data_IF_768005546671
#
_entry.id   IF_768005546671
#
_cell.length_a   1.000
_cell.length_b   1.000
_cell.length_c   1.000
_cell.angle_alpha   90.00
_cell.angle_beta   90.00
_cell.angle_gamma   90.00
#
_symmetry.space_group_name_H-M   'P 1'
#
loop_
_entity.id
_entity.type
_entity.pdbx_description
1 polymer ?
#
# COMPACT_ATOMS: atom_id res chain seq x y z
N UNK A 1 -23.01 10.07 6.52
CA UNK A 1 -22.57 9.95 5.09
C UNK A 1 -21.08 9.60 5.80
N UNK A 2 -20.48 8.86 5.42
CA UNK A 2 -18.65 8.86 5.33
C UNK A 2 -18.40 9.32 3.78
N UNK A 3 -17.85 10.25 3.61
CA UNK A 3 -16.62 10.61 3.08
C UNK A 3 -15.85 9.67 2.09
N UNK A 4 -15.69 9.63 0.86
CA UNK A 4 -14.34 8.95 0.05
C UNK A 4 -13.04 10.07 0.34
N UNK A 5 -12.18 9.33 0.71
CA UNK A 5 -10.90 10.52 1.05
C UNK A 5 -10.65 11.41 -0.22
N UNK A 6 -11.01 12.76 -0.41
CA UNK A 6 -10.75 13.57 -1.32
C UNK A 6 -9.46 13.24 -1.70
N UNK A 7 -9.08 12.94 -3.29
CA UNK A 7 -7.63 12.95 -4.19
C UNK A 7 -6.83 14.06 -3.03
N UNK A 8 -7.20 15.20 -2.34
CA UNK A 8 -6.09 16.04 -2.21
C UNK A 8 -6.03 15.42 -0.50
N UNK A 9 -6.60 14.65 0.01
CA UNK A 9 -6.76 14.13 1.16
C UNK A 9 -5.31 13.34 1.42
N UNK A 10 -5.44 12.09 -0.33
CA UNK A 10 -4.56 11.18 -0.19
C UNK A 10 -2.92 12.25 -0.42
N UNK A 11 -2.68 12.99 -1.15
CA UNK A 11 -1.76 13.72 -1.91
C UNK A 11 -0.79 14.69 -0.60
N UNK A 12 -1.89 14.53 0.92
CA UNK A 12 -1.46 15.07 2.46
C UNK A 12 -1.14 14.14 3.17
N UNK A 13 -1.01 12.87 2.93
CA UNK A 13 -0.20 11.72 3.63
C UNK A 13 1.12 12.74 3.78
N UNK A 14 1.82 12.29 4.76
CA UNK A 14 2.83 13.09 5.07
C UNK A 14 4.03 11.43 4.73
N UNK A 15 5.28 11.62 3.71
CA UNK A 15 6.12 11.01 3.74
C UNK A 15 7.10 10.57 4.62
N UNK A 16 7.25 10.02 5.15
CA UNK A 16 8.25 9.26 6.93
C UNK A 16 9.62 9.42 5.94
N UNK A 17 10.57 10.12 6.40
CA UNK A 17 11.69 10.02 5.68
C UNK A 17 12.86 8.61 5.56
N UNK A 18 12.42 7.97 6.81
CA UNK A 18 13.06 6.62 7.04
C UNK A 18 12.52 5.74 5.91
N UNK A 19 11.12 5.98 5.09
CA UNK A 19 10.70 4.91 4.42
C UNK A 19 11.46 5.44 3.22
N UNK A 20 11.86 7.00 2.65
CA UNK A 20 12.67 7.13 1.61
C UNK A 20 13.68 6.31 1.77
N UNK A 21 14.80 6.47 2.87
CA UNK A 21 15.91 6.10 2.98
C UNK A 21 15.85 4.25 2.92
N UNK A 22 14.86 3.96 3.35
CA UNK A 22 14.93 2.42 3.49
C UNK A 22 15.39 1.87 1.92
N UNK A 23 15.45 2.40 0.89
CA UNK A 23 15.65 1.93 -0.29
C UNK A 23 17.09 1.19 0.00
N UNK A 24 18.14 1.58 0.62
CA UNK A 24 19.36 1.19 1.02
C UNK A 24 19.40 0.08 1.91
N UNK A 25 18.40 -0.46 2.29
CA UNK A 25 18.52 -1.71 3.56
C UNK A 25 17.41 -3.12 2.42
N UNK A 26 17.01 -2.37 1.20
CA UNK A 26 16.66 -3.59 0.35
C UNK A 26 17.66 -4.69 0.32
N UNK A 27 16.85 -6.19 0.07
CA UNK A 27 17.89 -7.15 -0.43
C UNK A 27 17.56 -7.18 -1.81
N UNK A 28 18.60 -7.94 -2.74
CA UNK A 28 18.95 -7.85 -3.86
C UNK A 28 17.48 -8.24 -4.81
N UNK A 29 16.56 -9.39 -4.38
CA UNK A 29 15.72 -9.18 -4.87
C UNK A 29 14.29 -8.24 -4.42
N UNK A 30 14.16 -7.91 -3.70
CA UNK A 30 13.66 -7.04 -3.08
C UNK A 30 13.46 -5.36 -4.20
N UNK A 31 14.98 -5.66 -4.45
CA UNK A 31 15.68 -4.12 -5.07
C UNK A 31 15.23 -4.33 -6.32
N UNK A 32 15.32 -5.37 -6.88
CA UNK A 32 14.54 -5.67 -8.39
C UNK A 32 13.07 -6.02 -8.37
N UNK A 33 12.80 -6.21 -7.29
CA UNK A 33 10.95 -6.30 -7.53
C UNK A 33 10.58 -4.22 -7.56
N UNK A 34 11.39 -3.42 -6.76
CA UNK A 34 11.60 -2.34 -6.76
C UNK A 34 11.61 -1.52 -7.75
N UNK A 35 12.28 -1.50 -8.30
CA UNK A 35 13.17 -1.05 -9.63
C UNK A 35 12.46 -1.68 -11.03
N UNK A 36 11.94 -2.83 -10.79
CA UNK A 36 10.50 -2.68 -12.03
C UNK A 36 9.55 -2.11 -11.92
N UNK A 37 9.00 -2.03 -10.77
CA UNK A 37 7.22 -1.40 -10.20
C UNK A 37 7.82 0.09 -10.76
N UNK A 38 8.58 0.68 -9.82
CA UNK A 38 8.59 1.73 -9.82
C UNK A 38 9.17 2.33 -11.39
N UNK A 39 10.49 1.89 -12.24
CA UNK A 39 10.38 2.21 -13.74
C UNK A 39 9.12 1.72 -14.41
N UNK A 40 8.05 0.95 -13.78
CA UNK A 40 6.84 0.77 -15.10
C UNK A 40 6.14 1.84 -14.92
N UNK A 41 6.07 2.80 -13.48
CA UNK A 41 5.31 3.28 -13.12
C UNK A 41 6.00 4.88 -13.50
N UNK A 42 6.90 5.28 -13.74
CA UNK A 42 7.22 6.44 -13.73
C UNK A 42 7.48 6.22 -15.60
N UNK A 43 7.56 5.29 -15.99
CA UNK A 43 7.39 5.43 -17.44
C UNK A 43 6.01 5.78 -17.67
N UNK A 44 4.57 5.63 -16.71
CA UNK A 44 3.22 5.65 -16.76
C UNK A 44 2.39 4.46 -17.72
N UNK A 45 3.53 3.31 -17.32
CA UNK A 45 2.48 2.06 -17.85
C UNK A 45 1.87 1.77 -17.57
N UNK A 46 0.76 1.06 -17.85
CA UNK A 46 -0.68 0.79 -16.69
C UNK A 46 -0.28 -0.63 -17.28
N UNK A 47 -0.25 -1.15 -15.41
CA UNK A 47 -0.24 -2.75 -15.56
C UNK A 47 -0.81 -3.34 -14.18
N UNK A 48 -1.00 -4.57 -14.33
CA UNK A 48 -1.34 -5.32 -12.06
C UNK A 48 0.40 -5.96 -12.51
N UNK A 49 0.53 -6.33 -11.35
CA UNK A 49 1.56 -7.00 -10.78
C UNK A 49 1.62 -7.94 -9.92
N UNK A 50 1.94 -8.77 -9.54
CA UNK A 50 2.01 -9.96 -8.29
C UNK A 50 2.80 -10.28 -8.17
N UNK A 51 3.93 -9.53 -6.95
CA UNK A 51 4.48 -10.16 -5.89
C UNK A 51 3.96 -11.29 -4.49
N UNK A 52 4.77 -12.76 -4.99
CA UNK A 52 4.69 -13.42 -3.59
C UNK A 52 5.69 -13.89 -3.12
N UNK A 53 5.65 -14.03 -2.15
CA UNK A 53 6.88 -14.63 -1.39
C UNK A 53 6.75 -15.33 0.19
N UNK A 54 7.78 -16.01 0.38
CA UNK A 54 7.08 -16.72 1.75
C UNK A 54 7.04 -15.93 3.24
N UNK A 55 6.31 -16.35 3.69
CA UNK A 55 6.21 -15.47 5.71
C UNK A 55 7.43 -14.88 5.84
N UNK A 56 7.95 -13.65 6.24
CA UNK A 56 9.24 -13.11 6.90
C UNK A 56 9.90 -12.20 5.82
N UNK A 57 9.95 -12.44 4.44
CA UNK A 57 10.30 -12.06 3.28
C UNK A 57 10.50 -10.44 3.34
N UNK A 58 9.84 -9.83 4.41
CA UNK A 58 9.55 -8.35 3.87
C UNK A 58 8.74 -7.70 3.31
N UNK A 59 7.94 -8.38 2.52
CA UNK A 59 7.05 -7.81 1.58
C UNK A 59 6.53 -5.79 1.86
N UNK A 60 5.94 -6.44 3.17
CA UNK A 60 5.41 -5.12 3.72
C UNK A 60 6.50 -3.76 3.91
N UNK A 61 7.71 -4.33 3.97
CA UNK A 61 8.60 -3.03 4.38
C UNK A 61 9.03 -2.82 2.48
N UNK A 62 9.12 -3.84 1.92
CA UNK A 62 9.27 -3.20 0.43
C UNK A 62 8.06 -2.16 -0.15
N UNK A 63 6.84 -2.77 0.15
CA UNK A 63 5.71 -1.58 -0.18
C UNK A 63 5.38 -0.82 0.30
N UNK A 64 6.00 -0.45 1.68
CA UNK A 64 5.93 1.04 2.19
C UNK A 64 7.05 1.38 1.55
N UNK A 65 8.59 1.62 1.42
CA UNK A 65 9.38 2.11 0.44
C UNK A 65 8.66 2.48 -1.08
N UNK A 66 8.28 1.44 -1.68
CA UNK A 66 7.72 1.64 -3.41
C UNK A 66 6.66 3.09 -2.74
N UNK A 67 5.77 2.84 -1.83
CA UNK A 67 4.78 3.68 -1.64
C UNK A 67 5.19 4.93 -1.65
N UNK A 68 6.38 5.17 -0.51
CA UNK A 68 7.30 6.24 -0.31
C UNK A 68 7.63 7.94 -1.19
N UNK A 69 8.06 6.39 -2.42
CA UNK A 69 8.89 7.12 -3.06
C UNK A 69 7.89 7.34 -4.65
N UNK A 70 7.19 6.56 -4.45
CA UNK A 70 5.73 6.91 -5.49
C UNK A 70 5.16 8.57 -5.03
N UNK A 71 5.00 8.90 -4.16
CA UNK A 71 4.26 9.48 -3.16
C UNK A 71 5.07 10.98 -3.44
N UNK A 72 6.72 10.64 -2.91
CA UNK A 72 8.10 11.43 -3.40
C UNK A 72 7.87 12.18 -4.71
N UNK A 73 7.22 11.49 -5.65
CA UNK A 73 7.06 12.09 -7.14
C UNK A 73 5.77 12.90 -7.30
N UNK A 74 5.37 12.90 -6.32
CA UNK A 74 3.86 13.67 -6.17
C UNK A 74 2.73 13.08 -6.68
N UNK A 75 2.66 12.01 -7.47
CA UNK A 75 1.73 10.43 -7.64
C UNK A 75 0.68 10.11 -6.46
N UNK A 76 -0.20 10.33 -6.98
CA UNK A 76 -1.15 9.53 -5.64
C UNK A 76 -1.05 7.77 -5.40
N UNK A 77 0.01 7.17 -4.28
CA UNK A 77 0.16 6.00 -3.90
C UNK A 77 -1.25 5.93 -3.17
N UNK A 78 -1.78 4.97 -3.25
CA UNK A 78 -3.01 4.17 -2.19
C UNK A 78 -2.08 2.75 -1.83
N UNK A 79 -2.48 2.24 -0.42
CA UNK A 79 -2.35 1.36 -0.20
C UNK A 79 -3.47 0.53 0.39
N UNK A 80 -3.69 -0.47 0.85
CA UNK A 80 -5.29 -1.45 1.03
C UNK A 80 -4.40 -2.68 1.26
N UNK A 81 -5.10 -3.40 2.80
CA UNK A 81 -5.06 -4.56 2.72
C UNK A 81 -6.16 -5.33 3.32
N UNK A 82 -6.54 -6.08 3.32
CA UNK A 82 -7.62 -7.05 3.51
C UNK A 82 -8.59 -6.86 4.68
N UNK A 83 -7.36 -6.74 6.03
CA UNK A 83 -7.45 -6.86 7.17
C UNK A 83 -7.12 -5.24 7.37
N UNK A 84 -8.05 -5.15 9.02
CA UNK A 84 -7.49 -3.93 9.56
C UNK A 84 -6.23 -3.75 10.14
N UNK A 85 -6.20 -4.78 10.73
CA UNK A 85 -4.72 -5.30 11.20
C UNK A 85 -3.52 -4.74 10.58
N UNK A 86 -3.74 -5.41 9.31
CA UNK A 86 -3.14 -5.56 8.12
C UNK A 86 -2.99 -3.77 7.77
N UNK A 87 -3.58 -3.07 7.58
CA UNK A 87 -3.98 -2.07 6.61
C UNK A 87 -3.29 -1.12 7.93
N UNK A 88 -3.65 -0.97 9.17
CA UNK A 88 -2.59 -0.26 10.62
C UNK A 88 -1.16 -0.17 10.30
N UNK A 89 -0.52 -1.25 9.48
CA UNK A 89 1.23 -1.50 9.11
C UNK A 89 1.46 -0.53 8.34
N UNK A 90 0.77 0.35 8.00
CA UNK A 90 0.58 1.34 6.89
C UNK A 90 0.46 2.44 7.21
N UNK A 91 1.10 3.65 6.95
CA UNK A 91 0.94 4.82 7.28
C UNK A 91 -0.18 5.62 5.76
N UNK A 92 -1.38 5.93 6.11
CA UNK A 92 -2.82 6.50 5.16
C UNK A 92 -3.33 4.61 5.12
N UNK A 93 -2.81 3.56 5.58
CA UNK A 93 -3.56 2.53 4.97
C UNK A 93 -5.00 2.48 5.33
N UNK A 94 -5.44 1.49 4.66
CA UNK A 94 -6.93 1.34 4.61
C UNK A 94 -7.29 -0.09 4.41
N UNK A 95 -8.71 -0.60 4.71
CA UNK A 95 -8.89 -1.84 4.44
C UNK A 95 -9.84 -1.54 2.83
N UNK A 96 -9.54 -2.68 2.01
CA UNK A 96 -10.11 -2.73 0.43
C UNK A 96 -11.84 -2.38 0.50
N UNK A 97 -12.47 -3.10 1.78
CA UNK A 97 -14.14 -2.54 2.13
C UNK A 97 -14.30 -0.78 2.28
N UNK A 98 -13.17 -0.77 3.17
CA UNK A 98 -13.52 0.76 3.52
C UNK A 98 -12.65 1.58 2.67
N UNK A 99 -11.82 1.56 1.67
CA UNK A 99 -11.23 2.77 0.58
C UNK A 99 -12.39 2.61 -0.20
N UNK A 100 -12.69 1.09 -0.70
CA UNK A 100 -13.27 0.82 -2.26
C UNK A 100 -15.11 0.95 -1.98
N UNK A 101 -15.51 1.04 -0.84
CA UNK A 101 -16.69 1.14 -0.24
C UNK A 101 -17.37 -0.01 -0.68
N UNK A 102 -16.67 -1.23 -0.70
CA UNK A 102 -17.09 -2.65 -1.26
C UNK A 102 -18.35 -3.44 -0.14
N UNK A 103 -19.42 -3.61 -0.98
CA UNK A 103 -20.48 -3.86 0.38
C UNK A 103 -19.94 -5.41 0.69
N UNK A 104 -20.40 -5.00 2.18
CA UNK A 104 -20.19 -6.73 2.85
C UNK A 104 -22.06 -7.16 3.04
N UNK A 105 -21.98 -8.56 2.42
CA UNK A 105 -23.26 -9.42 2.08
C UNK A 105 -23.34 -9.25 3.16
N UNK A 106 -24.50 -8.28 4.15
CA UNK A 106 -24.92 -8.54 5.35
C UNK A 106 -26.40 -9.75 5.43
N UNK A 107 -25.71 -10.73 5.56
CA UNK A 107 -26.49 -11.81 5.82
C UNK A 107 -26.00 -12.83 7.23
N UNK A 108 -26.39 -12.21 8.18
CA UNK A 108 -25.79 -12.85 9.82
C UNK A 108 -24.55 -12.49 9.70
N UNK A 109 -24.42 -12.07 11.37
CA UNK A 109 -23.22 -11.63 12.14
C UNK A 109 -22.32 -12.87 12.46
N UNK A 110 -21.37 -13.16 11.31
CA UNK A 110 -19.94 -14.12 11.88
C UNK A 110 -19.22 -12.90 13.10
N UNK A 111 -19.40 -12.47 13.73
CA UNK A 111 -18.69 -11.96 14.74
C UNK A 111 -17.73 -13.03 15.33
N UNK A 112 -16.05 -12.64 14.88
CA UNK A 112 -15.24 -13.70 15.69
C UNK A 112 -15.52 -13.62 17.15
N UNK A 113 -16.30 -14.24 18.08
CA UNK A 113 -15.96 -13.74 19.61
C UNK A 113 -14.37 -14.70 19.91
N UNK A 114 -13.82 -13.84 20.62
CA UNK A 114 -12.54 -14.71 21.14
C UNK A 114 -12.84 -15.48 22.22
#
# INVERSE_FOLDING_TARGET
MHNLPSIASERNIPIPKDDLRGIHKLNSQQKVAFDMIYNATMSNNSGVLFEDGPGGTGKSFLHTILLAHIRSKGYIGLIVASSSIASSNFLGGRTTHSRFKIPTDGGQSTKCEI
#
